data_IF_219763738868
#
_entry.id   IF_219763738868
#
_cell.length_a   1.000
_cell.length_b   1.000
_cell.length_c   1.000
_cell.angle_alpha   90.00
_cell.angle_beta   90.00
_cell.angle_gamma   90.00
#
_symmetry.space_group_name_H-M   'P 1'
#
loop_
_entity.id
_entity.type
_entity.pdbx_description
1 polymer ?
#
# COMPACT_ATOMS: atom_id res chain seq x y z
N UNK A 1 -15.56 -19.82 1.81
CA UNK A 1 -14.87 -19.30 1.23
C UNK A 1 -14.09 -18.57 1.99
N UNK A 2 -12.88 -18.14 2.14
CA UNK A 2 -12.17 -16.61 2.85
C UNK A 2 -11.31 -15.78 2.11
N UNK A 3 -10.97 -14.51 2.24
CA UNK A 3 -9.93 -13.41 1.24
C UNK A 3 -8.64 -14.04 2.09
N UNK A 4 -7.87 -14.96 1.53
CA UNK A 4 -6.54 -14.93 2.67
C UNK A 4 -5.22 -14.08 1.50
N UNK A 5 -5.11 -13.57 0.65
CA UNK A 5 -4.44 -12.60 -0.13
C UNK A 5 -4.96 -11.97 -1.54
N UNK A 6 -4.43 -10.55 -1.13
CA UNK A 6 -4.82 -9.25 -2.34
C UNK A 6 -3.17 -8.93 -2.84
N UNK A 7 -3.44 -7.90 -3.84
CA UNK A 7 -2.27 -8.32 -4.50
C UNK A 7 -1.92 -6.60 -4.54
N UNK A 8 -1.06 -5.77 -4.86
CA UNK A 8 -0.85 -4.95 -5.63
C UNK A 8 0.67 -4.56 -6.37
N UNK A 9 0.31 -4.45 -7.40
CA UNK A 9 1.60 -4.10 -8.52
C UNK A 9 2.75 -3.27 -7.86
N UNK A 10 4.10 -3.34 -7.93
CA UNK A 10 4.95 -2.05 -7.38
C UNK A 10 6.04 -2.29 -8.63
N UNK A 11 6.68 -1.27 -8.72
CA UNK A 11 7.98 -1.32 -9.44
C UNK A 11 8.76 -1.99 -9.30
N UNK A 12 9.44 -1.68 -8.10
CA UNK A 12 10.54 -2.61 -7.33
C UNK A 12 10.34 -2.90 -6.45
N UNK A 13 10.23 -4.50 -6.35
CA UNK A 13 9.84 -5.02 -5.19
C UNK A 13 10.93 -4.66 -3.65
N UNK A 14 11.93 -4.58 -3.77
CA UNK A 14 12.82 -4.24 -2.88
C UNK A 14 12.44 -2.90 -2.38
N UNK A 15 12.05 -1.78 -3.32
CA UNK A 15 11.91 -0.52 -2.61
C UNK A 15 10.56 -0.99 -2.33
N UNK A 16 9.82 -1.24 -2.61
CA UNK A 16 8.48 -1.86 -2.11
C UNK A 16 8.48 -2.31 -0.71
N UNK A 17 9.36 -3.15 -0.62
CA UNK A 17 8.81 -4.35 0.64
C UNK A 17 9.92 -3.11 1.56
N UNK A 18 10.90 -2.01 1.28
CA UNK A 18 11.48 -0.98 2.72
C UNK A 18 10.43 -0.29 2.79
N UNK A 19 9.98 0.19 1.82
CA UNK A 19 8.64 1.44 1.79
C UNK A 19 7.54 1.09 2.80
N UNK A 20 7.04 -0.54 2.46
CA UNK A 20 5.70 -1.03 3.47
C UNK A 20 6.05 -1.59 4.54
N UNK A 21 7.18 -1.95 4.88
CA UNK A 21 7.60 -2.16 6.22
C UNK A 21 8.11 -1.06 6.94
N UNK A 22 9.74 -0.63 6.72
CA UNK A 22 10.26 0.43 7.34
C UNK A 22 8.89 1.78 7.76
N UNK A 23 8.63 2.15 6.72
CA UNK A 23 7.80 3.31 6.51
C UNK A 23 6.09 3.53 7.09
N UNK A 24 5.67 2.61 6.10
CA UNK A 24 4.19 1.81 6.86
C UNK A 24 3.82 1.03 8.12
N UNK A 25 4.94 0.11 8.16
CA UNK A 25 5.07 -0.41 9.66
C UNK A 25 4.23 -2.01 9.49
N UNK A 26 4.06 -2.16 8.36
CA UNK A 26 3.74 -4.30 7.88
C UNK A 26 4.62 -4.83 8.34
N UNK A 27 3.95 -5.73 8.46
CA UNK A 27 5.49 -6.89 8.59
C UNK A 27 5.42 -8.49 7.65
N UNK A 28 6.92 -8.75 7.19
CA UNK A 28 6.93 -9.07 6.38
C UNK A 28 6.57 -10.80 6.74
N UNK A 29 6.05 -11.57 6.33
CA UNK A 29 5.24 -13.34 6.63
C UNK A 29 5.99 -13.78 5.60
N UNK A 30 6.31 -13.90 4.23
CA UNK A 30 6.96 -14.31 3.63
C UNK A 30 8.06 -14.03 2.41
N UNK A 31 8.69 -13.91 1.82
CA UNK A 31 9.60 -13.58 0.84
C UNK A 31 10.79 -14.46 0.28
N UNK A 32 9.90 -15.18 -0.62
CA UNK A 32 10.38 -16.81 -1.31
C UNK A 32 10.79 -16.20 -2.87
N UNK A 33 12.22 -16.44 -3.48
CA UNK A 33 12.59 -16.12 -4.32
C UNK A 33 11.75 -17.03 -5.37
N UNK A 34 11.16 -16.34 -6.48
CA UNK A 34 10.68 -17.48 -7.65
C UNK A 34 11.21 -16.75 -9.14
N UNK A 35 12.24 -17.70 -9.57
CA UNK A 35 12.76 -17.63 -10.88
C UNK A 35 13.59 -15.71 -10.69
N UNK A 36 13.43 -14.62 -11.16
CA UNK A 36 13.64 -13.49 -11.78
C UNK A 36 13.20 -12.46 -10.39
N UNK A 37 12.17 -12.84 -9.89
CA UNK A 37 11.28 -12.15 -9.15
C UNK A 37 10.90 -13.19 -7.89
N UNK A 38 10.15 -12.50 -6.38
CA UNK A 38 9.81 -12.77 -5.09
C UNK A 38 8.55 -12.76 -4.89
N UNK A 39 8.48 -13.91 -4.32
CA UNK A 39 6.70 -13.71 -3.66
C UNK A 39 7.14 -13.36 -2.32
N UNK A 40 6.78 -11.92 -2.18
CA UNK A 40 6.63 -11.13 -1.02
C UNK A 40 5.13 -10.79 -0.75
N UNK A 41 4.74 -11.67 0.49
CA UNK A 41 3.83 -11.38 1.21
C UNK A 41 3.53 -10.79 2.55
N UNK A 42 3.34 -9.62 3.10
CA UNK A 42 3.07 -8.46 4.41
C UNK A 42 1.48 -8.99 4.90
N UNK A 43 1.67 -8.88 6.41
CA UNK A 43 0.59 -8.73 7.02
C UNK A 43 0.28 -7.34 7.71
N UNK A 44 -1.02 -6.98 8.62
CA UNK A 44 -0.73 -5.90 9.01
C UNK A 44 -0.61 -6.83 10.87
N UNK A 45 0.62 -5.92 12.03
CA UNK A 45 0.51 -6.15 12.61
C UNK A 45 -0.47 -6.85 13.72
N UNK A 46 -1.17 -6.08 13.71
CA UNK A 46 -2.45 -6.17 14.46
C UNK A 46 -3.19 -7.48 13.98
N UNK A 47 -3.24 -8.43 12.91
CA UNK A 47 -3.87 -9.19 12.24
C UNK A 47 -2.55 -10.26 11.81
N UNK A 48 -1.80 -10.37 12.27
CA UNK A 48 -0.80 -11.26 11.65
C UNK A 48 -0.77 -12.61 10.96
N UNK A 49 -1.80 -12.93 11.21
CA UNK A 49 -2.95 -14.82 11.05
C UNK A 49 -3.92 -14.19 9.77
N UNK A 50 -4.10 -12.90 9.21
CA UNK A 50 -5.02 -12.08 8.56
C UNK A 50 -4.57 -12.58 7.00
N UNK A 51 -5.60 -11.80 6.63
CA UNK A 51 -4.82 -11.27 5.20
C UNK A 51 -4.05 -10.75 4.60
N UNK A 52 -3.50 -11.49 3.80
CA UNK A 52 -1.69 -11.32 3.49
C UNK A 52 -2.17 -10.05 1.79
N UNK A 53 -1.31 -8.88 1.91
CA UNK A 53 -0.75 -8.24 1.16
C UNK A 53 0.25 -9.13 0.17
N UNK A 54 0.40 -9.03 -1.02
CA UNK A 54 1.05 -9.64 -2.25
C UNK A 54 1.75 -8.57 -2.78
N UNK A 55 3.30 -7.77 -2.24
CA UNK A 55 3.86 -6.98 -3.39
C UNK A 55 4.15 -7.94 -4.71
N UNK A 56 3.45 -7.92 -5.97
CA UNK A 56 3.95 -8.24 -7.18
C UNK A 56 4.54 -7.27 -8.35
N UNK A 57 5.77 -7.59 -9.04
CA UNK A 57 6.16 -6.96 -9.74
C UNK A 57 5.44 -6.52 -11.04
N UNK A 58 5.40 -5.41 -10.97
CA UNK A 58 4.20 -5.17 -12.39
C UNK A 58 5.04 -5.02 -13.65
N UNK A 59 5.89 -6.72 -13.96
CA UNK A 59 6.29 -7.01 -15.13
C UNK A 59 5.72 -7.34 -16.17
N UNK A 60 4.11 -7.58 -16.50
CA UNK A 60 3.38 -8.15 -17.58
C UNK A 60 2.63 -6.59 -17.76
N UNK A 61 3.00 -6.57 -19.54
CA UNK A 61 2.48 -5.25 -19.39
C UNK A 61 1.25 -4.24 -19.68
N UNK A 62 -0.17 -5.65 -19.37
CA UNK A 62 -1.09 -5.51 -18.70
C UNK A 62 -1.63 -4.79 -17.61
N UNK A 63 -0.49 -4.68 -16.66
CA UNK A 63 -0.35 -4.64 -15.17
C UNK A 63 -0.02 -3.16 -15.06
N UNK A 64 1.15 -3.06 -15.78
CA UNK A 64 1.94 -2.50 -15.87
C UNK A 64 1.37 -0.59 -16.60
N UNK A 65 0.31 -0.85 -17.74
CA UNK A 65 -0.37 0.14 -17.90
C UNK A 65 -1.74 0.50 -17.09
N UNK A 66 -2.24 -0.48 -16.48
CA UNK A 66 -3.00 -0.46 -15.58
C UNK A 66 -2.90 0.78 -14.53
N UNK A 67 -1.32 0.40 -14.19
CA UNK A 67 -0.72 1.06 -12.85
C UNK A 67 -0.63 2.45 -13.35
N UNK A 68 -0.08 2.69 -14.77
CA UNK A 68 0.65 4.08 -15.21
C UNK A 68 -1.04 4.62 -15.41
N UNK A 69 -1.71 4.05 -16.33
CA UNK A 69 -2.61 4.84 -15.74
C UNK A 69 -3.83 5.62 -14.69
N UNK A 70 -4.17 4.32 -13.41
CA UNK A 70 -4.94 5.15 -12.51
C UNK A 70 -4.08 5.85 -12.07
N UNK A 71 -2.65 5.98 -11.98
CA UNK A 71 -1.69 6.42 -11.09
C UNK A 71 -1.67 8.05 -11.84
N UNK A 72 -1.47 8.02 -12.61
CA UNK A 72 -1.56 9.06 -13.68
C UNK A 72 -2.98 10.21 -13.75
N UNK A 73 -3.74 9.58 -12.97
CA UNK A 73 -5.43 10.24 -12.93
C UNK A 73 -5.52 10.07 -11.20
N UNK A 74 -4.41 10.04 -10.63
CA UNK A 74 -4.81 10.19 -9.42
C UNK A 74 -5.49 8.80 -8.52
N UNK A 75 -5.92 7.85 -9.20
CA UNK A 75 -6.87 7.16 -8.54
C UNK A 75 -5.83 6.06 -7.18
N UNK A 76 -6.11 5.72 -6.52
CA UNK A 76 -5.66 5.22 -5.36
C UNK A 76 -5.80 3.34 -5.78
N UNK A 77 -4.47 2.92 -5.43
CA UNK A 77 -4.67 1.34 -5.96
C UNK A 77 -5.42 0.18 -5.18
N UNK A 78 -5.09 0.96 -3.38
CA UNK A 78 -5.49 0.16 -2.53
C UNK A 78 -6.36 0.89 -1.45
N UNK A 79 -6.55 0.65 -0.55
CA UNK A 79 -6.93 1.04 0.98
C UNK A 79 -6.87 0.55 2.11
N UNK A 80 -5.73 1.57 2.98
CA UNK A 80 -5.92 0.71 4.52
C UNK A 80 -6.58 1.71 5.29
N UNK A 81 -6.87 0.49 6.40
CA UNK A 81 -7.73 1.27 7.53
C UNK A 81 -6.30 1.58 8.46
N UNK A 82 -7.00 2.89 9.38
CA UNK A 82 -5.91 3.27 10.41
C UNK A 82 -7.13 3.78 11.28
N UNK A 83 -6.55 3.86 12.89
CA UNK A 83 -7.12 4.28 14.08
C UNK A 83 -7.41 5.71 14.04
N UNK A 84 -6.41 6.35 13.81
CA UNK A 84 -6.06 7.94 13.67
C UNK A 84 -5.38 8.54 12.60
N UNK A 85 -6.22 8.97 11.66
CA UNK A 85 -5.87 9.25 10.43
C UNK A 85 -5.24 10.61 10.48
N UNK A 86 -4.66 11.04 11.57
CA UNK A 86 -4.38 12.45 11.85
C UNK A 86 -3.02 12.49 12.34
N UNK A 87 -2.78 11.64 13.29
CA UNK A 87 -1.53 11.17 13.74
C UNK A 87 -1.04 10.05 12.50
N UNK A 88 -1.46 9.36 11.92
CA UNK A 88 -1.14 8.68 10.83
C UNK A 88 -0.23 9.53 9.77
N UNK A 89 -0.89 11.10 9.26
CA UNK A 89 -0.77 11.48 8.66
C UNK A 89 0.32 12.18 8.92
N UNK A 90 0.61 12.68 10.27
CA UNK A 90 1.62 13.33 10.79
C UNK A 90 3.13 12.61 10.60
N UNK A 91 2.92 11.61 11.13
CA UNK A 91 4.05 10.30 11.22
C UNK A 91 4.58 10.16 9.92
N UNK A 92 4.01 10.17 9.04
CA UNK A 92 4.33 9.88 7.56
C UNK A 92 4.95 10.63 7.23
N UNK A 93 4.26 11.99 7.09
CA UNK A 93 4.86 13.62 7.11
C UNK A 93 6.17 13.90 7.37
N UNK A 94 6.57 13.83 8.41
CA UNK A 94 7.66 13.37 9.27
C UNK A 94 8.48 12.55 8.55
N UNK A 95 8.19 11.77 8.04
CA UNK A 95 9.20 10.30 7.28
C UNK A 95 9.10 10.70 5.71
N UNK A 96 9.05 11.93 5.31
CA UNK A 96 9.18 12.48 4.21
C UNK A 96 7.66 11.60 2.81
N UNK A 97 6.92 11.14 3.19
CA UNK A 97 6.15 10.92 2.81
C UNK A 97 5.42 11.89 1.96
N UNK A 98 4.66 12.00 0.77
CA UNK A 98 4.04 12.93 0.08
C UNK A 98 3.08 12.45 -0.02
N UNK A 99 1.72 12.83 0.46
CA UNK A 99 0.52 13.24 -0.05
C UNK A 99 -0.17 13.70 -1.09
N UNK A 100 -0.65 13.16 -1.62
CA UNK A 100 -1.97 14.08 -3.09
C UNK A 100 -2.68 14.43 -2.59
N UNK A 101 -3.72 14.32 -1.20
CA UNK A 101 -4.89 14.46 -0.51
C UNK A 101 -4.27 14.26 1.07
N UNK A 102 -4.68 15.59 1.83
CA UNK A 102 -4.60 15.40 2.91
C UNK A 102 -6.00 14.74 3.87
N UNK A 103 -5.84 14.85 5.16
CA UNK A 103 -6.90 14.24 5.66
C UNK A 103 -8.37 15.34 5.50
N UNK A 104 -8.99 14.57 4.51
CA UNK A 104 -10.20 15.24 4.44
C UNK A 104 -11.69 14.60 4.83
N UNK A 105 -12.47 14.87 5.54
CA UNK A 105 -13.53 14.49 6.19
C UNK A 105 -14.45 14.23 4.95
N UNK A 106 -15.31 12.92 4.92
CA UNK A 106 -16.37 12.60 4.10
C UNK A 106 -17.28 12.37 4.94
N UNK A 107 -18.52 11.79 4.55
CA UNK A 107 -19.47 11.58 5.41
C UNK A 107 -19.34 10.59 6.04
N UNK A 108 -18.95 9.39 6.21
CA UNK A 108 -18.92 8.02 6.89
C UNK A 108 -17.33 7.88 7.38
N UNK A 109 -16.62 8.43 6.74
CA UNK A 109 -14.98 8.19 6.95
C UNK A 109 -14.10 9.52 6.45
N UNK A 110 -13.05 9.37 6.94
CA UNK A 110 -12.34 10.67 7.17
C UNK A 110 -11.08 9.99 6.02
N UNK A 111 -10.50 10.28 5.01
CA UNK A 111 -9.26 9.60 4.01
C UNK A 111 -8.29 10.96 3.69
N UNK A 112 -7.32 10.46 3.55
CA UNK A 112 -6.09 10.82 3.07
C UNK A 112 -5.36 9.37 1.96
N UNK A 113 -4.75 10.48 0.91
CA UNK A 113 -3.89 9.69 -0.25
C UNK A 113 -2.55 10.15 -0.28
N UNK A 114 -1.47 9.02 -0.16
CA UNK A 114 -0.16 9.44 -0.49
C UNK A 114 0.60 8.20 -1.58
N UNK A 115 1.83 9.32 -2.08
CA UNK A 115 2.29 8.06 -3.37
C UNK A 115 3.30 7.32 -2.41
N UNK A 116 3.11 6.29 -3.00
CA UNK A 116 4.27 4.68 -2.13
C UNK A 116 5.55 4.73 -2.82
N UNK A 117 5.80 5.69 -3.52
CA UNK A 117 7.22 5.56 -4.36
C UNK A 117 7.43 4.47 -5.29
N UNK A 118 6.50 3.52 -5.51
CA UNK A 118 6.28 2.61 -6.23
C UNK A 118 5.22 2.45 -7.39
N UNK A 119 5.34 3.24 -7.76
CA UNK A 119 4.12 3.75 -8.69
C UNK A 119 2.53 3.66 -8.55
N UNK A 120 2.24 3.74 -7.09
CA UNK A 120 1.07 3.82 -6.80
C UNK A 120 0.93 4.99 -5.46
N UNK A 121 -1.11 5.12 -5.93
CA UNK A 121 -1.31 5.91 -4.82
C UNK A 121 -2.31 5.57 -3.44
N UNK A 122 -2.05 5.66 -2.54
CA UNK A 122 -2.36 4.36 -1.53
C UNK A 122 -3.48 5.26 -0.54
N UNK A 123 -4.79 4.99 -0.63
CA UNK A 123 -5.61 6.06 0.61
C UNK A 123 -5.98 5.37 1.60
N UNK A 124 -5.45 5.75 2.78
CA UNK A 124 -5.85 5.43 3.97
C UNK A 124 -7.29 5.89 4.79
N UNK A 125 -7.73 5.46 5.41
CA UNK A 125 -9.08 5.56 5.78
C UNK A 125 -9.38 5.53 7.19
N UNK A 126 -10.24 6.39 8.10
CA UNK A 126 -10.51 6.18 9.19
C UNK A 126 -12.07 6.32 9.22
N UNK A 127 -12.68 5.51 9.55
CA UNK A 127 -14.58 5.58 9.92
C UNK A 127 -14.38 6.39 10.78
N UNK A 128 -15.70 6.67 10.91
CA UNK A 128 -16.33 8.02 11.95
C UNK A 128 -16.92 6.94 12.72
#
# INVERSE_FOLDING_TARGET
MNIIVTSLFVEDQDKALAFYTETLGFEKKHDIPMGKFRWIALVSPENPEGTELLLEPNDHPASREYQQKIFAEGIPATMFGVSDIHAEYKRLLDLGVQFSIEPTEMDTVTIAVFDDTCGNFIQIAQPK
#
